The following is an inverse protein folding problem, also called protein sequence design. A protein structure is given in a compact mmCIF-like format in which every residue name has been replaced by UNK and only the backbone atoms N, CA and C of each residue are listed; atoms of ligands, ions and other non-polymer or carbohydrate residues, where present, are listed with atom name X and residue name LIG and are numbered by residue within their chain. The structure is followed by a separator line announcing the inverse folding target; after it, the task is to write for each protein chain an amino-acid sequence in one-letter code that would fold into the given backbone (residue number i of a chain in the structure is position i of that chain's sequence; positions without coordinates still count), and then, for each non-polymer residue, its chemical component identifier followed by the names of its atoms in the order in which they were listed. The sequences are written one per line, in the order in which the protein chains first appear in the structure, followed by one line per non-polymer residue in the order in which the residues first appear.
data_IF_859208401691
#
_entry.id   IF_859208401691
#
_cell.length_a   1.000
_cell.length_b   1.000
_cell.length_c   1.000
_cell.angle_alpha   90.00
_cell.angle_beta   90.00
_cell.angle_gamma   90.00
#
_symmetry.space_group_name_H-M   'P 1'
#
loop_
_entity.id
_entity.type
_entity.pdbx_description
1 polymer ?
#
# COMPACT_ATOMS: atom_id res chain seq x y z
N UNK A 1 5.25 -29.21 -46.64
CA UNK A 1 5.21 -27.55 -46.87
C UNK A 1 4.83 -26.98 -45.49
N UNK A 2 5.52 -26.66 -44.60
CA UNK A 2 5.02 -25.65 -43.20
C UNK A 2 5.08 -24.18 -43.69
N UNK A 3 4.10 -23.72 -43.94
CA UNK A 3 3.50 -22.71 -44.37
C UNK A 3 3.53 -21.59 -42.28
N UNK A 4 5.24 -21.15 -43.22
CA UNK A 4 5.32 -19.99 -41.97
C UNK A 4 4.25 -18.39 -42.15
N UNK A 5 3.88 -18.60 -41.29
CA UNK A 5 2.99 -17.22 -41.10
C UNK A 5 3.75 -16.20 -40.80
N UNK A 6 3.83 -15.20 -41.65
CA UNK A 6 4.95 -13.64 -41.24
C UNK A 6 3.46 -13.18 -40.28
N UNK A 7 3.88 -12.37 -39.65
CA UNK A 7 3.20 -11.68 -38.71
C UNK A 7 2.57 -10.54 -39.48
N UNK A 8 1.28 -10.60 -39.79
CA UNK A 8 0.51 -9.42 -40.17
C UNK A 8 0.29 -7.99 -39.42
N UNK A 9 0.92 -7.08 -39.75
CA UNK A 9 0.76 -5.73 -39.55
C UNK A 9 -0.52 -5.11 -39.83
N UNK A 10 -1.75 -4.58 -38.92
CA UNK A 10 -3.22 -4.24 -39.67
C UNK A 10 -3.11 -3.30 -38.76
N UNK A 11 -3.08 -2.12 -39.93
CA UNK A 11 -3.29 -0.52 -39.77
C UNK A 11 -4.94 -0.26 -39.69
N UNK A 12 -5.07 0.19 -38.46
CA UNK A 12 -6.53 0.72 -38.22
C UNK A 12 -6.87 2.34 -38.94
N UNK A 13 -5.96 3.21 -39.11
CA UNK A 13 -6.43 4.47 -39.70
C UNK A 13 -5.78 5.07 -40.00
N UNK A 14 -5.25 5.57 -41.59
CA UNK A 14 -4.90 6.17 -42.08
C UNK A 14 -4.96 7.58 -41.89
N UNK A 15 -5.61 8.84 -41.39
CA UNK A 15 -5.81 9.67 -40.81
C UNK A 15 -4.22 10.85 -41.94
N UNK A 16 -4.55 11.28 -43.11
CA UNK A 16 -3.44 12.18 -44.08
C UNK A 16 -3.70 13.43 -43.51
N UNK A 17 -2.45 13.89 -42.68
CA UNK A 17 -2.13 15.11 -42.26
C UNK A 17 -2.03 16.02 -43.61
N UNK A 18 -2.75 16.83 -43.61
CA UNK A 18 -2.98 17.77 -44.77
C UNK A 18 -2.80 19.18 -44.05
N UNK A 19 -1.67 19.30 -43.19
CA UNK A 19 -0.48 20.56 -43.02
C UNK A 19 0.32 20.04 -43.88
N UNK A 20 0.52 21.59 -44.67
CA UNK A 20 1.51 22.01 -45.10
C UNK A 20 2.70 22.62 -44.29
N UNK A 21 4.04 21.65 -44.48
CA UNK A 21 5.08 22.46 -44.09
C UNK A 21 6.40 21.75 -43.23
N UNK A 22 7.62 22.55 -42.54
CA UNK A 22 8.84 21.53 -42.44
C UNK A 22 8.11 20.82 -41.14
N UNK A 23 8.69 19.57 -40.56
CA UNK A 23 8.37 19.02 -39.77
C UNK A 23 9.64 18.01 -39.42
N UNK A 24 9.82 17.88 -37.70
CA UNK A 24 10.51 17.08 -36.71
C UNK A 24 10.34 15.35 -36.33
N UNK A 25 10.63 14.68 -37.68
CA UNK A 25 10.04 12.98 -37.51
C UNK A 25 10.86 12.10 -37.43
N UNK A 26 10.69 11.06 -36.68
CA UNK A 26 11.77 9.71 -36.33
C UNK A 26 12.67 10.00 -35.60
N UNK A 27 12.66 10.84 -34.87
CA UNK A 27 13.21 11.00 -33.44
C UNK A 27 13.46 10.14 -33.24
N UNK A 28 15.04 9.31 -32.73
CA UNK A 28 15.37 8.45 -31.54
C UNK A 28 16.98 9.40 -31.23
N UNK A 29 16.80 9.30 -29.63
CA UNK A 29 15.82 8.53 -28.87
C UNK A 29 14.49 9.95 -29.04
N UNK A 30 13.21 8.98 -28.82
CA UNK A 30 12.11 10.09 -29.28
C UNK A 30 12.01 10.81 -27.80
N UNK A 31 11.06 12.14 -28.13
CA UNK A 31 10.43 13.20 -26.85
C UNK A 31 10.14 12.67 -25.58
N UNK A 32 10.32 13.06 -24.52
CA UNK A 32 10.13 11.78 -23.56
C UNK A 32 10.35 10.60 -23.11
N UNK A 33 11.56 9.84 -23.88
CA UNK A 33 11.80 8.43 -23.81
C UNK A 33 12.53 8.81 -22.78
N UNK A 34 12.59 8.00 -21.43
CA UNK A 34 13.41 7.42 -20.18
C UNK A 34 14.25 6.49 -20.38
N UNK A 35 15.47 6.58 -19.79
CA UNK A 35 16.19 5.16 -19.35
C UNK A 35 16.87 5.01 -20.91
N UNK A 36 17.33 5.96 -21.74
CA UNK A 36 18.28 5.64 -22.73
C UNK A 36 19.30 5.46 -22.60
N UNK A 37 20.19 4.66 -23.45
CA UNK A 37 21.45 4.43 -22.82
C UNK A 37 22.39 5.61 -22.77
N UNK A 38 23.61 5.72 -22.06
CA UNK A 38 24.25 6.76 -22.37
C UNK A 38 25.00 7.18 -23.28
N UNK A 39 25.54 6.03 -24.24
CA UNK A 39 26.44 6.23 -25.63
C UNK A 39 25.17 6.36 -27.04
N UNK A 40 23.72 6.96 -26.63
CA UNK A 40 23.06 6.78 -27.37
C UNK A 40 23.55 7.58 -28.61
N UNK A 41 23.27 7.60 -29.92
CA UNK A 41 22.99 8.73 -31.05
C UNK A 41 22.03 8.78 -30.90
N UNK A 42 21.99 10.51 -31.19
CA UNK A 42 20.78 11.41 -31.31
C UNK A 42 20.59 11.18 -32.94
N UNK A 43 19.66 10.51 -33.76
CA UNK A 43 19.05 10.65 -34.92
C UNK A 43 17.93 11.44 -35.07
N UNK A 44 17.30 12.30 -36.30
CA UNK A 44 16.27 12.77 -36.47
C UNK A 44 16.44 13.23 -38.14
N UNK A 45 14.68 13.05 -38.46
CA UNK A 45 14.66 13.57 -39.44
C UNK A 45 13.53 15.08 -39.78
N UNK A 46 13.93 15.99 -40.62
CA UNK A 46 13.48 16.53 -41.09
C UNK A 46 12.76 16.41 -42.61
N UNK A 47 11.51 16.46 -42.51
CA UNK A 47 10.43 15.98 -43.43
C UNK A 47 9.82 17.13 -44.24
N UNK A 48 10.08 17.53 -45.51
CA UNK A 48 8.76 18.79 -46.06
C UNK A 48 7.78 18.51 -46.73
N UNK A 49 6.56 18.30 -46.23
CA UNK A 49 5.13 17.83 -47.09
C UNK A 49 5.07 18.65 -48.04
N UNK A 50 5.49 19.96 -48.36
CA UNK A 50 5.41 20.16 -50.28
C UNK A 50 6.93 19.80 -50.96
N UNK A 51 6.55 20.80 -52.15
CA UNK A 51 7.76 20.68 -52.87
C UNK A 51 8.47 21.13 -52.80
N UNK A 52 8.62 21.91 -51.60
CA UNK A 52 9.65 23.17 -51.14
C UNK A 52 10.74 21.59 -50.64
N UNK A 53 12.05 22.41 -50.62
CA UNK A 53 13.71 21.39 -49.96
C UNK A 53 14.08 21.88 -48.69
N UNK A 54 14.13 21.34 -47.85
CA UNK A 54 15.33 21.81 -46.59
C UNK A 54 16.39 22.03 -46.90
N UNK A 55 16.54 23.12 -46.35
CA UNK A 55 17.76 24.19 -46.66
C UNK A 55 19.12 23.64 -45.44
N UNK A 56 19.89 22.53 -46.08
CA UNK A 56 20.82 22.11 -45.04
C UNK A 56 21.65 22.99 -44.78
N UNK A 57 22.30 24.38 -45.75
CA UNK A 57 22.23 25.11 -45.32
C UNK A 57 22.45 26.27 -44.00
N UNK A 58 21.09 26.61 -43.79
CA UNK A 58 20.38 26.59 -43.05
C UNK A 58 19.59 26.08 -41.70
N UNK A 59 20.12 24.74 -41.88
CA UNK A 59 20.12 24.12 -40.54
C UNK A 59 20.52 24.09 -39.28
N UNK A 60 20.39 24.21 -38.41
CA UNK A 60 21.21 24.37 -37.03
C UNK A 60 20.59 23.31 -35.67
N UNK A 61 21.13 22.56 -35.30
CA UNK A 61 20.95 21.26 -33.74
C UNK A 61 21.47 22.02 -32.79
N UNK A 62 20.76 21.70 -31.91
CA UNK A 62 21.40 22.30 -30.50
C UNK A 62 21.29 21.26 -29.38
N UNK A 63 22.40 20.65 -29.06
CA UNK A 63 22.00 19.78 -27.87
C UNK A 63 22.58 20.18 -26.56
N UNK A 64 21.47 20.72 -25.23
CA UNK A 64 21.84 21.21 -24.14
C UNK A 64 22.05 22.24 -24.51
N UNK A 65 21.65 23.78 -25.43
CA UNK A 65 21.97 24.56 -25.52
C UNK A 65 23.20 24.75 -26.53
N UNK A 66 24.21 23.98 -26.34
CA UNK A 66 25.23 24.13 -27.36
C UNK A 66 25.15 23.58 -28.77
N UNK A 67 26.11 24.65 -29.92
CA UNK A 67 25.58 23.99 -31.08
C UNK A 67 26.56 22.95 -31.57
N UNK A 68 25.58 21.71 -31.87
CA UNK A 68 26.05 20.60 -32.22
C UNK A 68 26.12 19.87 -33.62
N UNK A 69 25.38 21.14 -34.77
CA UNK A 69 25.48 20.75 -36.01
C UNK A 69 25.34 22.05 -36.62
N UNK A 70 26.32 22.20 -37.75
CA UNK A 70 25.81 23.98 -38.78
C UNK A 70 26.06 23.70 -39.96
N UNK A 71 24.87 23.42 -40.35
CA UNK A 71 24.94 23.33 -42.25
C UNK A 71 25.87 24.16 -43.35
N UNK A 72 25.88 25.67 -42.36
CA UNK A 72 26.75 26.81 -43.19
C UNK A 72 28.10 26.10 -43.04
N UNK A 73 28.96 25.36 -43.09
CA UNK A 73 30.41 25.54 -42.39
C UNK A 73 30.82 23.79 -42.18
N UNK A 74 31.25 23.52 -41.38
CA UNK A 74 32.62 22.75 -40.75
C UNK A 74 31.67 21.56 -40.52
N UNK A 75 30.61 21.24 -40.41
CA UNK A 75 29.45 20.13 -40.36
C UNK A 75 29.03 20.42 -38.63
N UNK A 76 29.54 18.78 -38.17
CA UNK A 76 28.98 18.77 -37.00
C UNK A 76 30.39 19.31 -36.07
N UNK A 77 30.17 19.92 -35.07
CA UNK A 77 31.15 20.40 -34.11
C UNK A 77 31.52 19.85 -33.11
N UNK A 78 33.20 19.93 -32.13
CA UNK A 78 33.68 19.48 -31.58
C UNK A 78 33.42 19.17 -30.36
N UNK A 79 33.18 17.90 -30.49
CA UNK A 79 32.12 17.12 -29.08
C UNK A 79 31.05 16.03 -29.75
N UNK A 80 30.82 15.98 -31.14
CA UNK A 80 29.58 16.28 -31.84
C UNK A 80 29.96 15.30 -32.54
N UNK A 81 31.33 14.91 -32.92
CA UNK A 81 31.87 14.81 -34.31
C UNK A 81 32.14 12.95 -33.98
N UNK A 82 31.50 12.67 -33.71
CA UNK A 82 31.67 10.90 -33.26
C UNK A 82 31.94 10.02 -34.48
N UNK A 83 32.44 8.88 -34.62
CA UNK A 83 32.57 8.09 -36.31
C UNK A 83 31.06 7.81 -36.68
N UNK A 84 29.85 8.02 -35.92
CA UNK A 84 28.31 7.22 -36.55
C UNK A 84 27.95 9.27 -36.85
N UNK A 85 28.56 9.64 -36.91
CA UNK A 85 27.94 11.30 -37.35
C UNK A 85 27.73 11.41 -38.47
N UNK A 86 26.90 11.31 -39.05
CA UNK A 86 25.76 11.49 -40.76
C UNK A 86 24.79 12.33 -40.96
N UNK A 87 24.98 12.98 -42.29
CA UNK A 87 24.05 13.74 -42.52
C UNK A 87 23.44 12.56 -44.11
N UNK A 88 21.82 12.63 -44.30
CA UNK A 88 22.19 11.66 -45.54
C UNK A 88 20.91 13.00 -45.65
N UNK A 89 21.14 13.05 -47.64
CA UNK A 89 19.68 13.38 -47.92
C UNK A 89 18.86 12.09 -48.39
N UNK A 90 17.49 12.04 -48.00
CA UNK A 90 16.96 11.54 -48.13
C UNK A 90 15.65 11.61 -49.21
N UNK A 91 15.71 11.17 -50.59
CA UNK A 91 14.71 10.63 -51.67
C UNK A 91 13.75 10.52 -51.51
N UNK A 92 12.40 11.26 -51.76
CA UNK A 92 11.57 11.23 -51.54
C UNK A 92 10.85 10.69 -53.53
N UNK A 93 10.47 9.36 -53.58
CA UNK A 93 9.82 9.46 -54.70
C UNK A 93 8.42 10.05 -54.78
N UNK A 94 8.30 10.62 -56.11
CA UNK A 94 8.33 10.88 -57.00
C UNK A 94 9.39 11.39 -58.03
N UNK A 95 9.90 12.17 -57.66
CA UNK A 95 10.20 13.59 -58.21
C UNK A 95 12.09 13.15 -58.54
N UNK A 96 12.29 12.72 -60.19
CA UNK A 96 13.69 12.63 -60.35
C UNK A 96 14.71 13.52 -60.26
N UNK A 97 15.35 13.67 -59.39
CA UNK A 97 16.77 14.35 -59.54
C UNK A 97 16.56 15.27 -58.19
N UNK A 98 15.87 15.47 -57.18
CA UNK A 98 15.66 16.48 -56.26
C UNK A 98 15.58 15.97 -54.99
N UNK A 99 16.43 15.65 -53.91
CA UNK A 99 16.68 15.24 -52.34
C UNK A 99 15.43 16.42 -51.71
N UNK A 100 14.54 15.74 -50.77
CA UNK A 100 13.27 16.76 -50.48
C UNK A 100 13.57 16.75 -48.75
N UNK A 101 14.19 15.87 -47.93
CA UNK A 101 14.18 15.58 -46.77
C UNK A 101 15.51 15.39 -46.62
N UNK A 102 16.02 15.65 -45.17
CA UNK A 102 17.14 15.36 -44.61
C UNK A 102 17.26 14.60 -43.19
N UNK A 103 18.21 13.49 -43.36
CA UNK A 103 18.27 12.92 -41.89
C UNK A 103 19.56 13.38 -41.49
N UNK A 104 19.58 13.55 -39.86
CA UNK A 104 20.95 14.17 -39.26
C UNK A 104 21.07 12.81 -37.80
N UNK A 105 22.08 12.36 -38.26
CA UNK A 105 22.84 11.51 -37.15
C UNK A 105 24.01 12.26 -36.50
N UNK A 106 23.92 12.63 -34.94
CA UNK A 106 24.84 13.28 -34.08
C UNK A 106 25.35 11.75 -32.94
N UNK A 107 26.52 11.66 -32.95
CA UNK A 107 27.17 10.63 -32.28
C UNK A 107 27.91 11.48 -31.64
N UNK A 108 27.69 11.74 -30.39
CA UNK A 108 28.66 12.94 -29.54
C UNK A 108 30.10 11.69 -28.92
N UNK A 109 31.04 12.38 -28.78
CA UNK A 109 32.19 11.73 -28.46
C UNK A 109 32.64 11.24 -27.29
N UNK A 110 31.51 11.82 -26.47
CA UNK A 110 31.44 11.65 -24.79
C UNK A 110 29.90 10.89 -24.34
N UNK A 111 29.64 9.64 -23.62
CA UNK A 111 28.44 9.85 -24.04
C UNK A 111 28.17 10.51 -21.89
N UNK A 112 26.64 10.33 -22.20
CA UNK A 112 25.86 11.58 -21.16
C UNK A 112 26.19 11.56 -19.93
N UNK A 113 25.60 11.70 -18.88
CA UNK A 113 25.91 11.80 -17.56
C UNK A 113 24.52 11.12 -16.87
N UNK A 114 24.78 10.42 -15.61
CA UNK A 114 23.46 9.57 -15.26
C UNK A 114 22.34 11.00 -15.13
N UNK A 115 21.17 10.13 -15.32
CA UNK A 115 19.97 10.83 -15.09
C UNK A 115 19.78 12.42 -15.85
N UNK A 116 20.80 12.39 -16.84
CA UNK A 116 20.79 13.95 -17.86
C UNK A 116 19.46 13.65 -18.62
N UNK A 117 18.62 14.89 -18.44
CA UNK A 117 17.50 15.16 -19.14
C UNK A 117 18.52 16.02 -20.18
N UNK A 118 18.57 15.57 -21.38
CA UNK A 118 19.33 15.95 -23.31
C UNK A 118 18.34 16.78 -23.14
N UNK A 119 18.36 18.01 -23.65
CA UNK A 119 17.09 18.79 -24.67
C UNK A 119 17.87 19.19 -26.06
N UNK A 120 17.07 18.49 -27.06
CA UNK A 120 17.37 19.06 -28.82
C UNK A 120 16.47 20.16 -28.84
N UNK A 121 17.24 20.93 -29.55
CA UNK A 121 16.64 22.05 -30.54
C UNK A 121 16.79 21.82 -31.43
N UNK A 122 16.01 21.87 -33.02
CA UNK A 122 16.10 22.04 -34.12
C UNK A 122 15.54 23.10 -34.54
N UNK A 123 16.61 24.12 -35.40
CA UNK A 123 16.10 25.33 -36.04
C UNK A 123 16.65 24.83 -37.57
N UNK A 124 15.39 25.56 -38.51
CA UNK A 124 15.93 24.69 -40.00
C UNK A 124 14.70 25.79 -40.35
N UNK A 125 15.17 25.90 -42.13
CA UNK A 125 13.96 26.72 -43.21
C UNK A 125 13.62 25.47 -44.39
N UNK A 126 13.02 26.11 -45.14
CA UNK A 126 13.38 25.45 -47.13
C UNK A 126 13.66 26.24 -47.54
N UNK A 127 14.64 26.09 -48.35
CA UNK A 127 15.03 26.70 -49.41
C UNK A 127 14.33 27.78 -49.94
N UNK A 128 14.80 29.32 -49.69
CA UNK A 128 14.05 30.67 -50.05
C UNK A 128 13.22 30.84 -48.54
N UNK A 129 13.37 30.20 -47.35
CA UNK A 129 12.51 30.88 -46.53
C UNK A 129 11.01 30.30 -46.30
N UNK A 130 10.27 29.25 -47.54
CA UNK A 130 8.70 29.55 -47.58
C UNK A 130 8.33 29.01 -45.82
N UNK A 131 9.48 28.11 -45.44
CA UNK A 131 8.61 27.27 -44.28
C UNK A 131 9.94 27.18 -43.38
N UNK A 132 9.60 27.21 -41.75
CA UNK A 132 10.65 27.70 -40.82
C UNK A 132 9.99 26.51 -39.58
N UNK A 133 11.01 25.73 -38.97
CA UNK A 133 10.89 25.34 -37.66
C UNK A 133 11.71 25.80 -36.77
N UNK A 134 11.50 25.86 -35.65
CA UNK A 134 12.52 25.53 -33.88
C UNK A 134 11.04 25.12 -33.60
N UNK A 135 11.68 23.38 -32.98
CA UNK A 135 11.16 23.04 -32.13
C UNK A 135 12.27 22.40 -31.17
N UNK A 136 12.06 21.83 -29.93
CA UNK A 136 12.74 21.50 -28.76
C UNK A 136 12.01 19.96 -28.12
N UNK A 137 12.80 19.16 -28.03
CA UNK A 137 12.29 17.85 -27.53
C UNK A 137 13.58 17.23 -25.88
N UNK A 138 12.78 17.00 -25.16
CA UNK A 138 14.07 16.44 -24.55
C UNK A 138 13.54 14.51 -23.61
N UNK A 139 14.80 14.20 -23.48
CA UNK A 139 14.98 12.91 -23.53
C UNK A 139 15.61 12.92 -22.18
N UNK A 140 15.74 11.44 -21.38
CA UNK A 140 16.51 11.23 -20.31
C UNK A 140 17.18 10.11 -20.01
N UNK A 141 18.50 10.25 -19.90
CA UNK A 141 19.43 8.66 -19.59
C UNK A 141 19.21 8.21 -18.78
N UNK A 142 19.22 6.83 -18.80
CA UNK A 142 19.39 5.69 -17.60
C UNK A 142 20.32 5.76 -16.51
N UNK A 143 19.80 4.95 -15.10
CA UNK A 143 20.73 5.15 -14.09
C UNK A 143 21.84 4.56 -14.15
N UNK A 144 23.03 5.05 -14.12
CA UNK A 144 24.14 4.55 -14.16
C UNK A 144 25.25 4.17 -12.81
N UNK A 145 23.94 5.38 -11.62
CA UNK A 145 24.79 5.43 -10.07
C UNK A 145 24.40 4.21 -9.52
N UNK A 146 25.42 3.32 -8.87
CA UNK A 146 25.11 2.32 -7.72
C UNK A 146 24.35 2.99 -6.39
N UNK A 147 23.14 1.88 -6.00
CA UNK A 147 22.62 2.11 -4.81
C UNK A 147 23.86 1.70 -3.71
N UNK A 148 23.34 2.88 -2.66
CA UNK A 148 23.73 2.90 -1.29
C UNK A 148 22.82 2.77 0.08
N UNK A 149 23.39 1.78 0.70
CA UNK A 149 22.83 1.48 2.10
C UNK A 149 22.91 2.77 2.98
N UNK A 150 22.05 3.86 3.35
CA UNK A 150 22.20 4.84 4.00
C UNK A 150 22.28 4.73 5.64
N UNK A 151 21.29 3.69 6.18
CA UNK A 151 21.26 3.99 7.14
C UNK A 151 20.60 2.53 7.81
N UNK A 152 20.65 1.58 8.74
CA UNK A 152 20.04 0.51 9.43
C UNK A 152 19.62 1.28 10.51
N UNK A 153 18.03 0.42 11.14
CA UNK A 153 18.07 1.07 12.48
C UNK A 153 16.58 0.28 13.05
N UNK A 154 17.05 -0.33 14.61
CA UNK A 154 15.69 -1.50 15.09
C UNK A 154 14.53 -0.80 15.32
N UNK A 155 13.57 -0.99 14.69
CA UNK A 155 12.52 -0.17 14.63
C UNK A 155 11.28 -0.40 16.17
N UNK A 156 11.57 -2.25 16.12
CA UNK A 156 11.24 -3.34 17.20
C UNK A 156 12.08 -4.12 17.75
N UNK A 157 11.72 -5.15 18.56
CA UNK A 157 12.37 -5.93 18.77
C UNK A 157 13.02 -7.11 17.87
N UNK A 158 12.35 -7.28 16.69
CA UNK A 158 12.41 -8.19 16.07
C UNK A 158 12.59 -7.15 14.67
N UNK A 159 12.24 -6.21 14.45
CA UNK A 159 11.95 -5.53 12.95
C UNK A 159 13.26 -4.46 13.12
N UNK A 160 14.45 -4.69 12.10
CA UNK A 160 15.00 -3.71 11.62
C UNK A 160 14.20 -3.04 10.28
N UNK A 161 14.71 -1.28 10.13
CA UNK A 161 14.23 -0.80 9.23
C UNK A 161 15.68 -0.60 8.57
N UNK A 162 16.18 -0.75 7.41
CA UNK A 162 16.86 -0.23 6.17
C UNK A 162 16.25 0.44 5.33
N UNK A 163 17.46 1.46 4.93
CA UNK A 163 17.21 2.46 4.41
C UNK A 163 18.06 2.73 2.89
N UNK A 164 17.74 3.01 1.59
CA UNK A 164 18.60 3.33 0.43
C UNK A 164 18.35 4.31 0.01
N UNK A 165 19.17 5.21 -0.50
CA UNK A 165 19.43 6.21 -1.47
C UNK A 165 18.37 6.61 -2.15
N UNK A 166 17.88 5.45 -3.25
CA UNK A 166 17.11 5.47 -4.12
C UNK A 166 16.58 3.82 -4.53
N UNK A 167 15.56 3.61 -5.17
CA UNK A 167 14.56 3.23 -4.99
C UNK A 167 15.10 1.59 -5.63
N UNK A 168 15.05 0.49 -4.99
CA UNK A 168 15.74 -0.88 -5.04
C UNK A 168 14.55 -1.54 -5.66
N UNK A 169 14.58 -2.55 -6.35
CA UNK A 169 14.18 -3.92 -7.16
C UNK A 169 13.40 -4.77 -5.97
N UNK A 170 12.28 -4.78 -6.34
CA UNK A 170 11.18 -5.28 -4.56
C UNK A 170 10.02 -6.05 -5.78
N UNK A 171 10.88 -6.48 -6.20
CA UNK A 171 9.31 -7.33 -7.12
C UNK A 171 9.08 -9.16 -6.72
N UNK A 172 10.23 -9.65 -5.75
CA UNK A 172 10.04 -11.28 -5.50
C UNK A 172 11.09 -11.80 -4.09
N UNK A 173 10.22 -12.38 -3.36
CA UNK A 173 11.01 -12.40 -2.30
C UNK A 173 11.89 -13.58 -2.45
N UNK A 174 12.41 -14.00 -4.04
CA UNK A 174 13.07 -15.24 -4.09
C UNK A 174 14.03 -14.63 -5.01
N UNK A 175 13.75 -13.22 -5.70
CA UNK A 175 14.46 -13.24 -6.45
C UNK A 175 16.23 -13.16 -5.93
N UNK A 176 17.31 -13.55 -6.47
CA UNK A 176 18.24 -12.95 -6.11
C UNK A 176 19.21 -12.18 -5.83
N UNK A 177 18.89 -11.04 -6.50
CA UNK A 177 19.34 -9.35 -6.67
C UNK A 177 17.93 -8.38 -5.65
N UNK A 178 16.87 -8.94 -5.62
CA UNK A 178 15.70 -8.86 -4.90
C UNK A 178 15.84 -7.89 -3.48
N UNK A 179 15.82 -6.75 -3.23
CA UNK A 179 15.84 -6.85 -2.09
C UNK A 179 14.49 -7.04 -0.74
N UNK A 180 13.58 -7.52 -1.17
CA UNK A 180 12.88 -8.40 -0.85
C UNK A 180 13.12 -9.57 -0.40
N UNK A 181 14.39 -10.42 -0.86
CA UNK A 181 14.86 -11.82 -0.92
C UNK A 181 15.51 -11.40 1.04
N UNK A 182 15.21 -12.15 1.82
CA UNK A 182 15.69 -12.08 3.39
C UNK A 182 17.20 -12.65 3.25
N UNK A 183 17.45 -13.53 2.34
CA UNK A 183 19.25 -13.86 1.86
C UNK A 183 19.73 -13.33 1.28
N UNK A 184 19.64 -11.81 1.31
CA UNK A 184 20.71 -10.72 0.76
C UNK A 184 20.62 -9.86 2.26
N UNK A 185 20.35 -10.14 2.90
CA UNK A 185 20.58 -9.58 4.68
C UNK A 185 21.57 -10.70 5.48
N UNK A 186 22.61 -9.90 5.87
CA UNK A 186 23.57 -10.38 6.79
C UNK A 186 23.56 -9.78 8.46
N UNK A 187 23.36 -9.81 9.36
CA UNK A 187 23.33 -9.48 10.59
C UNK A 187 24.62 -9.97 11.50
N UNK A 188 25.43 -9.06 11.63
CA UNK A 188 26.63 -9.69 12.40
C UNK A 188 26.79 -8.93 13.29
N UNK A 189 27.18 -9.00 14.65
CA UNK A 189 27.12 -8.41 15.69
C UNK A 189 28.47 -8.07 15.76
N UNK A 190 28.96 -6.43 16.06
CA UNK A 190 29.87 -5.86 16.58
C UNK A 190 30.30 -5.53 17.86
N UNK A 191 31.34 -6.61 18.58
CA UNK A 191 31.69 -6.47 19.92
C UNK A 191 32.20 -5.20 20.07
N UNK A 192 31.17 -4.31 21.06
CA UNK A 192 32.02 -3.68 21.95
C UNK A 192 32.20 -4.41 22.87
N UNK A 193 33.78 -3.93 23.70
CA UNK A 193 34.51 -4.14 24.27
C UNK A 193 34.27 -4.66 25.96
N UNK A 194 32.85 -4.65 26.00
CA UNK A 194 31.48 -4.83 27.28
C UNK A 194 30.82 -6.23 27.13
N UNK A 195 30.56 -6.92 26.19
CA UNK A 195 29.78 -8.08 25.90
C UNK A 195 29.83 -8.55 24.93
N UNK A 196 29.41 -10.49 24.81
CA UNK A 196 29.02 -10.45 23.41
C UNK A 196 27.28 -10.73 22.86
N UNK A 197 26.87 -10.48 22.33
CA UNK A 197 25.54 -11.00 21.65
C UNK A 197 25.18 -12.53 21.98
N UNK A 198 24.50 -13.07 22.56
CA UNK A 198 24.33 -14.45 23.08
C UNK A 198 23.87 -15.49 21.93
N UNK A 199 23.61 -15.24 20.77
CA UNK A 199 23.11 -15.78 19.70
C UNK A 199 22.80 -15.45 18.23
N UNK A 200 23.42 -15.85 16.75
CA UNK A 200 23.44 -15.44 15.66
C UNK A 200 21.84 -15.04 15.81
N UNK A 201 21.34 -13.64 14.42
CA UNK A 201 20.51 -13.38 14.02
C UNK A 201 19.93 -13.53 12.62
N UNK A 202 19.12 -13.80 12.29
CA UNK A 202 19.13 -14.24 10.67
C UNK A 202 17.98 -13.39 10.42
N UNK A 203 17.82 -12.94 8.83
CA UNK A 203 16.40 -12.53 8.56
C UNK A 203 15.55 -13.47 7.68
N UNK A 204 14.64 -13.46 8.15
CA UNK A 204 13.74 -14.39 7.85
C UNK A 204 12.41 -13.92 7.03
N UNK A 205 11.97 -12.55 7.14
CA UNK A 205 11.05 -12.08 6.03
C UNK A 205 12.18 -10.48 5.41
N UNK A 206 11.08 -9.89 4.60
CA UNK A 206 11.33 -8.84 4.68
C UNK A 206 10.19 -8.03 3.66
N UNK A 207 9.44 -6.92 4.13
CA UNK A 207 8.59 -5.94 3.58
C UNK A 207 8.72 -4.79 3.44
N UNK A 208 8.60 -4.38 2.07
CA UNK A 208 8.55 -2.87 1.89
C UNK A 208 7.45 -2.19 2.11
N UNK A 209 8.09 -1.15 2.61
CA UNK A 209 7.74 0.15 3.28
C UNK A 209 7.58 1.13 2.39
N UNK A 210 8.38 1.32 1.70
CA UNK A 210 8.34 2.26 0.39
C UNK A 210 9.12 2.21 -0.46
N UNK A 211 9.54 2.69 -1.88
CA UNK A 211 10.90 2.32 -2.92
C UNK A 211 12.04 2.47 -2.15
N UNK A 212 12.31 2.84 -1.30
CA UNK A 212 13.79 3.20 -0.47
C UNK A 212 13.69 2.43 0.52
N UNK A 213 12.79 2.27 1.45
CA UNK A 213 12.56 1.50 2.81
C UNK A 213 12.10 0.30 2.95
N UNK A 214 12.95 -0.62 3.49
CA UNK A 214 12.24 -2.03 3.62
C UNK A 214 12.61 -2.36 5.58
N UNK A 215 11.61 -3.42 5.59
CA UNK A 215 11.80 -3.76 7.36
C UNK A 215 11.81 -4.89 6.94
N UNK A 216 12.91 -5.20 7.82
CA UNK A 216 13.66 -6.91 7.83
C UNK A 216 13.02 -7.51 9.15
N UNK A 217 12.54 -8.54 9.13
CA UNK A 217 11.95 -9.43 10.04
C UNK A 217 13.13 -10.35 11.04
N UNK A 218 13.21 -10.09 11.95
CA UNK A 218 14.57 -11.41 12.51
C UNK A 218 13.75 -12.27 12.87
N UNK A 219 14.67 -13.61 12.74
CA UNK A 219 14.17 -14.75 13.46
C UNK A 219 14.08 -14.65 15.01
N UNK A 220 14.71 -14.46 15.53
CA UNK A 220 14.64 -14.20 17.06
C UNK A 220 14.95 -12.76 17.48
N UNK A 221 14.66 -12.11 18.74
CA UNK A 221 14.63 -10.64 18.90
C UNK A 221 16.23 -10.37 19.20
N UNK A 222 16.09 -9.15 18.53
CA UNK A 222 18.19 -8.81 19.23
C UNK A 222 17.82 -8.31 20.29
N UNK A 223 19.77 -8.76 20.77
CA UNK A 223 20.20 -8.95 22.26
C UNK A 223 20.07 -7.07 22.39
N UNK A 224 19.56 -6.59 23.35
CA UNK A 224 19.07 -5.31 24.03
C UNK A 224 20.75 -4.62 24.31
N UNK A 225 20.90 -2.94 23.96
CA UNK A 225 21.24 -2.68 24.19
C UNK A 225 23.60 -2.85 23.78
N UNK A 226 22.82 -3.38 21.66
CA UNK A 226 23.90 -3.76 21.37
C UNK A 226 23.98 -3.54 20.08
N UNK A 227 25.41 -3.18 19.48
CA UNK A 227 25.10 -2.50 18.38
C UNK A 227 25.48 -3.84 17.24
N UNK A 228 24.84 -3.97 16.29
CA UNK A 228 25.01 -4.80 14.96
C UNK A 228 25.43 -4.44 13.92
N UNK A 229 25.99 -5.14 12.68
CA UNK A 229 26.20 -4.41 11.05
C UNK A 229 25.32 -5.13 10.51
N UNK A 230 24.79 -4.90 9.69
CA UNK A 230 23.66 -4.89 8.61
C UNK A 230 24.87 -4.95 7.23
N UNK A 231 24.67 -6.05 6.55
CA UNK A 231 25.75 -6.54 5.53
C UNK A 231 24.47 -6.66 4.26
N UNK A 232 24.70 -5.95 3.38
CA UNK A 232 23.50 -6.43 2.42
C UNK A 232 24.76 -7.06 1.17
N UNK A 233 23.75 -8.24 0.18
CA UNK A 233 23.85 -8.45 -0.81
C UNK A 233 24.39 -7.57 -2.07
N UNK A 234 24.42 -8.03 -2.95
CA UNK A 234 24.47 -7.15 -4.45
C UNK A 234 22.93 -7.28 -4.41
N UNK A 235 22.24 -6.09 -4.43
CA UNK A 235 21.06 -5.56 -4.20
C UNK A 235 20.86 -5.38 -5.35
N UNK A 236 20.23 -5.34 -6.53
CA UNK A 236 19.97 -4.05 -7.61
C UNK A 236 18.97 -3.09 -7.36
N UNK A 237 19.00 -1.77 -8.18
CA UNK A 237 18.09 -0.85 -8.19
C UNK A 237 17.06 -1.13 -8.44
N UNK A 238 16.17 -0.49 -8.92
CA UNK A 238 14.53 -0.73 -10.17
C UNK A 238 14.88 0.22 -11.43
N UNK A 239 16.24 0.33 -11.66
CA UNK A 239 16.68 0.81 -13.15
C UNK A 239 16.79 -0.12 -13.99
N UNK A 240 16.67 -0.11 -15.28
CA UNK A 240 16.35 -1.01 -16.79
C UNK A 240 17.64 -1.57 -16.25
N UNK A 241 18.65 -0.73 -16.31
CA UNK A 241 20.44 -1.86 -16.10
C UNK A 241 20.60 -2.00 -14.86
N UNK A 242 19.71 -2.50 -13.76
CA UNK A 242 19.52 -3.41 -12.65
C UNK A 242 20.87 -3.11 -11.66
N UNK A 243 21.50 -1.67 -11.46
CA UNK A 243 22.81 -1.07 -10.80
C UNK A 243 22.65 -1.62 -9.32
N UNK A 244 23.64 -3.00 -9.15
CA UNK A 244 24.03 -3.51 -8.00
C UNK A 244 24.98 -2.77 -7.25
N UNK A 245 24.51 -2.41 -5.90
CA UNK A 245 24.65 -2.03 -4.93
C UNK A 245 26.54 -2.07 -4.64
N UNK A 246 27.39 -1.48 -4.40
CA UNK A 246 28.41 -1.54 -4.74
C UNK A 246 28.74 -2.12 -3.10
N UNK A 247 30.10 -2.82 -2.83
CA UNK A 247 30.10 -3.89 -1.95
C UNK A 247 31.00 -2.73 -0.60
N UNK A 248 31.30 -1.49 -1.46
CA UNK A 248 32.06 -0.35 0.02
C UNK A 248 30.79 0.34 0.68
N UNK A 249 29.46 0.09 0.23
CA UNK A 249 28.18 0.51 0.59
C UNK A 249 26.85 -0.34 0.97
N UNK A 250 27.28 -1.20 0.99
CA UNK A 250 26.67 -2.74 1.41
C UNK A 250 26.10 -2.87 2.73
N UNK A 251 27.08 -1.89 4.00
CA UNK A 251 27.13 -1.89 5.43
C UNK A 251 26.39 -0.51 6.17
N UNK A 252 25.65 -1.03 6.89
CA UNK A 252 25.11 -0.08 7.75
C UNK A 252 25.12 -0.37 9.24
N UNK A 253 26.08 0.01 10.30
CA UNK A 253 25.77 -0.13 11.71
C UNK A 253 24.51 0.62 12.43
N UNK A 254 23.96 -0.78 13.59
CA UNK A 254 22.82 0.43 14.33
C UNK A 254 22.73 -0.23 14.95
N UNK A 255 22.49 0.40 16.14
CA UNK A 255 21.79 -0.16 17.38
C UNK A 255 20.48 -1.16 17.86
N UNK A 256 20.33 -2.03 18.50
CA UNK A 256 19.54 -2.90 18.60
C UNK A 256 18.22 -1.67 19.62
N UNK A 257 16.88 -2.58 18.99
CA UNK A 257 15.89 -1.60 19.52
C UNK A 257 16.17 -1.86 21.16
N UNK A 258 15.95 -0.71 21.43
CA UNK A 258 15.96 -1.10 23.36
C UNK A 258 14.62 -0.23 24.03
N UNK A 259 14.05 -0.90 24.63
CA UNK A 259 12.76 -0.77 25.42
C UNK A 259 12.58 1.17 26.08
N UNK A 260 11.49 1.32 25.40
CA UNK A 260 11.79 3.59 26.09
C UNK A 260 10.91 3.14 27.42
N UNK A 261 10.45 2.17 28.46
CA UNK A 261 10.39 2.55 30.21
C UNK A 261 10.94 0.99 30.28
N UNK A 262 12.22 1.50 30.55
CA UNK A 262 13.08 0.64 31.18
C UNK A 262 13.13 1.48 32.72
N UNK A 263 12.25 0.53 34.04
CA UNK A 263 12.44 1.65 35.35
C UNK A 263 14.15 1.36 35.85
N UNK A 264 14.49 2.84 35.78
CA UNK A 264 15.93 3.15 36.42
C UNK A 264 16.12 2.53 38.13
N UNK A 265 15.37 2.18 38.31
CA UNK A 265 15.84 1.29 39.96
C UNK A 265 15.78 0.06 39.45
N UNK A 266 15.49 -0.21 38.20
CA UNK A 266 16.14 -2.33 38.11
C UNK A 266 17.32 -2.62 37.76
N UNK A 267 18.13 -2.81 38.69
CA UNK A 267 19.64 -3.15 38.39
C UNK A 267 19.29 -4.51 38.77
N UNK A 268 18.53 -5.73 37.69
CA UNK A 268 19.01 -7.02 37.73
C UNK A 268 20.46 -7.66 36.59
N UNK A 269 21.24 -7.25 37.49
CA UNK A 269 23.04 -7.96 36.82
C UNK A 269 23.40 -9.08 37.45
N UNK A 270 23.14 -10.37 36.46
CA UNK A 270 23.35 -11.96 36.95
C UNK A 270 25.07 -11.53 37.64
N UNK A 271 25.73 -10.99 36.76
CA UNK A 271 27.40 -10.79 37.34
C UNK A 271 27.16 -10.50 38.72
N UNK A 272 26.70 -9.00 39.18
CA UNK A 272 26.48 -9.11 40.55
C UNK A 272 25.98 -9.94 42.11
N UNK A 273 25.27 -10.90 40.77
CA UNK A 273 24.64 -11.80 42.25
C UNK A 273 25.29 -13.03 42.00
N UNK A 274 26.72 -13.04 41.28
CA UNK A 274 27.36 -14.00 41.43
C UNK A 274 28.59 -13.78 42.94
N UNK A 275 28.87 -14.92 43.80
CA UNK A 275 29.78 -14.97 44.37
C UNK A 275 30.67 -14.39 44.18
N UNK A 276 31.68 -13.23 44.66
CA UNK A 276 33.05 -12.70 44.44
C UNK A 276 34.07 -13.44 44.14
N UNK A 277 34.20 -14.93 44.51
CA UNK A 277 35.22 -15.94 44.32
C UNK A 277 34.85 -16.07 42.60
N UNK A 278 34.30 -16.46 42.56
CA UNK A 278 33.88 -17.19 41.25
C UNK A 278 34.14 -15.76 40.54
N UNK A 279 33.39 -14.76 40.37
CA UNK A 279 34.37 -13.86 39.33
C UNK A 279 35.97 -13.53 39.64
N UNK A 280 36.62 -13.26 40.67
CA UNK A 280 38.21 -13.43 40.76
C UNK A 280 38.59 -14.44 40.06
N UNK A 281 38.21 -15.76 40.05
CA UNK A 281 38.44 -17.03 39.78
C UNK A 281 38.10 -17.12 38.17
N UNK A 282 37.56 -16.25 37.31
CA UNK A 282 37.44 -16.19 35.61
C UNK A 282 38.04 -15.00 35.32
N UNK A 283 39.66 -15.42 35.36
CA UNK A 283 40.81 -15.29 34.41
C UNK A 283 40.70 -15.29 32.81
N UNK A 284 39.40 -16.02 32.79
CA UNK A 284 39.58 -16.40 30.76
C UNK A 284 38.71 -15.82 30.32
N UNK A 285 37.62 -15.48 31.26
CA UNK A 285 36.37 -14.37 30.83
C UNK A 285 35.49 -15.21 29.96
N UNK A 286 35.32 -16.50 30.80
CA UNK A 286 34.61 -17.47 29.87
C UNK A 286 33.25 -17.07 30.83
N UNK A 287 33.36 -17.19 32.18
CA UNK A 287 32.37 -17.12 33.06
C UNK A 287 31.36 -15.67 32.78
N UNK A 288 31.98 -14.93 32.59
CA UNK A 288 31.34 -13.85 32.12
C UNK A 288 30.68 -13.95 30.76
N UNK A 289 31.13 -14.08 29.74
CA UNK A 289 30.32 -14.35 28.62
C UNK A 289 28.99 -15.04 28.72
N UNK A 290 29.48 -16.50 29.33
CA UNK A 290 28.20 -16.82 29.58
C UNK A 290 27.37 -16.64 30.58
N UNK A 291 27.64 -15.79 31.46
CA UNK A 291 26.60 -14.95 31.94
C UNK A 291 25.88 -13.50 31.23
N UNK A 292 26.52 -13.26 30.58
CA UNK A 292 25.86 -12.40 29.62
C UNK A 292 25.07 -12.75 28.39
N UNK A 293 25.29 -14.52 28.25
CA UNK A 293 24.05 -14.77 27.33
C UNK A 293 23.01 -15.42 28.20
N UNK A 294 23.22 -15.70 29.39
CA UNK A 294 22.05 -15.54 30.46
C UNK A 294 21.27 -14.03 30.88
N UNK A 295 22.05 -13.03 30.81
CA UNK A 295 21.52 -11.33 30.92
C UNK A 295 20.57 -11.18 30.20
N UNK A 296 20.61 -11.78 28.93
CA UNK A 296 19.75 -10.95 27.79
C UNK A 296 18.64 -11.96 28.34
N UNK A 297 18.56 -13.09 27.92
CA UNK A 297 17.54 -13.76 28.10
C UNK A 297 16.60 -13.13 29.52
N UNK A 298 17.06 -13.03 30.57
CA UNK A 298 16.37 -12.02 31.92
C UNK A 298 15.81 -11.10 31.28
N UNK A 299 16.81 -10.20 30.94
CA UNK A 299 16.25 -8.87 30.66
C UNK A 299 15.00 -8.96 29.35
N UNK A 300 14.87 -10.02 28.52
CA UNK A 300 13.83 -10.15 27.33
C UNK A 300 12.31 -10.74 28.60
N UNK A 301 12.60 -11.53 29.16
CA UNK A 301 11.70 -11.77 30.43
C UNK A 301 11.13 -10.76 31.06
N UNK A 302 12.13 -9.93 31.75
CA UNK A 302 11.72 -8.75 32.35
C UNK A 302 10.98 -7.51 31.68
N UNK A 303 11.42 -7.19 30.53
CA UNK A 303 10.90 -6.70 29.19
C UNK A 303 9.41 -7.06 29.74
N UNK A 304 9.44 -8.67 29.53
CA UNK A 304 7.76 -9.03 28.90
C UNK A 304 7.09 -9.22 30.65
N UNK A 305 7.29 -9.04 31.11
CA UNK A 305 6.93 -9.32 32.62
C UNK A 305 6.49 -7.91 33.14
N UNK A 306 7.01 -6.65 32.49
CA UNK A 306 6.46 -5.22 32.85
C UNK A 306 5.79 -5.21 31.63
N UNK A 307 5.69 -5.66 30.42
CA UNK A 307 4.61 -5.53 29.26
C UNK A 307 2.99 -6.08 30.21
N UNK A 308 3.43 -7.37 30.97
CA UNK A 308 2.39 -7.99 31.26
C UNK A 308 0.55 -6.94 31.43
N UNK A 309 1.28 -5.76 31.88
CA UNK A 309 0.51 -4.46 32.90
C UNK A 309 -0.71 -4.21 31.29
N UNK A 310 0.47 -4.09 30.09
CA UNK A 310 -0.24 -3.33 28.82
C UNK A 310 -1.35 -4.56 28.01
N UNK A 311 -1.06 -5.80 28.38
CA UNK A 311 -1.95 -6.72 27.56
C UNK A 311 -2.81 -6.58 29.05
N UNK A 312 -2.98 -6.15 29.99
CA UNK A 312 -4.28 -6.11 30.67
C UNK A 312 -5.12 -5.03 30.26
N UNK A 313 -4.31 -3.33 29.87
CA UNK A 313 -5.09 -2.75 29.35
C UNK A 313 -5.42 -2.53 28.21
N UNK A 314 -7.30 -2.59 27.95
CA UNK A 314 -7.69 -2.86 26.74
C UNK A 314 -7.30 -2.09 25.52
N UNK A 315 -7.23 -1.08 25.63
CA UNK A 315 -6.54 0.43 24.94
C UNK A 315 -5.16 -0.02 24.50
N UNK A 316 -4.31 -1.05 25.19
CA UNK A 316 -2.98 -0.91 24.50
C UNK A 316 -2.77 -2.48 23.89
N UNK A 317 -3.32 -3.16 24.46
CA UNK A 317 -3.11 -4.68 24.09
C UNK A 317 -3.30 -5.22 22.62
N UNK A 318 -2.12 -5.73 22.28
CA UNK A 318 -2.20 -6.48 20.62
C UNK A 318 -3.84 -6.89 20.71
N UNK A 319 -3.86 -7.31 19.12
CA UNK A 319 -5.18 -8.11 18.89
C UNK A 319 -5.48 -9.48 19.56
N UNK A 320 -4.47 -10.01 19.33
CA UNK A 320 -4.65 -11.50 19.59
C UNK A 320 -4.78 -11.53 21.00
N UNK A 321 -4.62 -10.85 22.00
CA UNK A 321 -5.11 -10.46 23.38
C UNK A 321 -6.20 -10.08 23.59
N UNK A 322 -7.24 -9.20 22.31
CA UNK A 322 -8.27 -8.67 22.66
C UNK A 322 -9.08 -10.27 22.45
N UNK A 323 -8.54 -10.64 21.18
CA UNK A 323 -9.52 -12.24 20.98
C UNK A 323 -10.07 -13.25 22.35
N UNK A 324 -8.38 -13.46 23.07
CA UNK A 324 -8.30 -14.18 24.00
C UNK A 324 -9.34 -14.03 24.76
N UNK A 325 -9.53 -12.65 25.55
CA UNK A 325 -10.45 -11.95 26.43
C UNK A 325 -11.71 -11.82 26.33
N UNK A 326 -12.47 -11.48 25.16
CA UNK A 326 -13.77 -11.71 24.45
C UNK A 326 -14.09 -13.27 24.68
N UNK A 327 -13.39 -14.36 24.11
CA UNK A 327 -13.74 -15.78 24.56
C UNK A 327 -13.62 -16.39 25.87
N UNK A 328 -12.42 -15.21 26.59
CA UNK A 328 -13.12 -15.87 28.04
C UNK A 328 -14.27 -15.48 28.95
N UNK A 329 -14.64 -13.89 28.69
CA UNK A 329 -15.63 -12.83 29.28
C UNK A 329 -16.90 -13.99 28.15
N UNK A 330 -16.94 -15.02 27.66
CA UNK A 330 -17.95 -15.55 26.70
C UNK A 330 -18.63 -14.89 25.56
N UNK A 331 -18.17 -14.14 24.60
CA UNK A 331 -18.67 -13.07 23.66
C UNK A 331 -19.81 -13.79 22.96
N UNK A 332 -21.34 -13.78 22.99
CA UNK A 332 -22.33 -14.01 22.01
C UNK A 332 -22.50 -13.79 20.69
N UNK A 333 -21.69 -12.85 20.35
CA UNK A 333 -22.09 -12.45 18.86
C UNK A 333 -21.08 -12.95 18.21
N UNK A 334 -21.56 -13.66 17.09
CA UNK A 334 -20.74 -14.67 15.89
C UNK A 334 -19.99 -14.02 14.89
N UNK A 335 -20.03 -12.59 14.62
CA UNK A 335 -19.41 -12.29 13.66
C UNK A 335 -18.25 -11.59 14.12
N UNK A 336 -17.92 -10.98 12.51
CA UNK A 336 -16.50 -10.39 12.50
C UNK A 336 -16.75 -8.94 13.10
N UNK A 337 -15.30 -8.90 13.70
CA UNK A 337 -15.59 -7.36 14.66
C UNK A 337 -14.01 -7.03 14.38
N UNK A 338 -13.88 -5.34 13.78
CA UNK A 338 -12.89 -4.33 13.81
C UNK A 338 -12.31 -4.67 14.92
N UNK A 339 -10.92 -4.35 15.45
CA UNK A 339 -9.57 -4.50 16.51
C UNK A 339 -10.65 -3.38 17.14
N UNK A 340 -11.41 -2.06 16.91
CA UNK A 340 -11.81 -1.04 17.55
C UNK A 340 -12.98 -0.98 18.13
N UNK A 341 -14.09 -2.21 17.64
CA UNK A 341 -15.03 -2.53 17.70
C UNK A 341 -14.81 -3.74 19.00
N UNK A 342 -13.77 -4.22 18.73
CA UNK A 342 -13.32 -5.68 19.65
C UNK A 342 -13.16 -4.82 21.30
N UNK A 343 -12.20 -3.84 20.78
CA UNK A 343 -11.73 -3.00 22.26
C UNK A 343 -12.65 -2.24 22.80
N UNK A 344 -13.86 -1.55 22.52
CA UNK A 344 -14.98 -1.11 22.79
C UNK A 344 -16.04 -1.99 23.12
N UNK A 345 -16.51 -3.26 22.63
CA UNK A 345 -16.79 -4.32 23.41
C UNK A 345 -16.54 -4.74 24.74
N UNK A 346 -15.28 -5.00 24.85
CA UNK A 346 -14.50 -5.55 25.99
C UNK A 346 -14.78 -4.63 27.18
N UNK A 347 -14.99 -3.48 27.09
CA UNK A 347 -15.42 -2.08 27.93
C UNK A 347 -17.00 -2.24 28.38
N UNK A 348 -17.99 -2.07 27.66
CA UNK A 348 -19.12 -2.75 27.55
C UNK A 348 -20.17 -3.82 27.67
N UNK A 349 -18.68 -4.97 27.38
CA UNK A 349 -19.92 -6.42 27.60
C UNK A 349 -20.39 -6.90 29.03
N UNK A 350 -19.44 -6.47 29.73
CA UNK A 350 -20.24 -6.90 31.52
C UNK A 350 -21.51 -5.88 31.24
N UNK A 351 -21.31 -4.38 31.51
CA UNK A 351 -22.65 -4.05 31.43
C UNK A 351 -23.94 -4.77 30.24
N UNK A 352 -23.10 -5.49 29.13
CA UNK A 352 -24.94 -5.33 28.06
C UNK A 352 -25.07 -7.00 29.00
N UNK A 353 -24.38 -7.60 29.65
CA UNK A 353 -24.67 -9.14 29.73
C UNK A 353 -25.63 -9.14 31.15
N UNK A 354 -25.81 -7.78 31.87
CA UNK A 354 -26.64 -7.44 32.28
C UNK A 354 -28.21 -6.99 32.07
N UNK A 355 -28.23 -6.52 30.93
CA UNK A 355 -29.14 -6.02 30.06
C UNK A 355 -29.80 -6.82 29.54
N UNK A 356 -29.12 -8.15 29.11
CA UNK A 356 -29.35 -9.34 28.21
C UNK A 356 -31.25 -9.88 28.71
N UNK A 357 -32.10 -9.24 27.32
CA UNK A 357 -33.74 -9.86 27.80
C UNK A 357 -34.14 -8.99 28.42
N UNK A 358 -33.52 -7.41 27.57
CA UNK A 358 -34.32 -6.40 28.15
C UNK A 358 -34.36 -5.28 26.78
N UNK A 359 -35.75 -4.59 26.16
CA UNK A 359 -35.47 -3.65 25.00
C UNK A 359 -34.49 -2.77 25.41
N UNK A 360 -33.37 -2.45 26.51
CA UNK A 360 -32.63 -1.51 26.28
C UNK A 360 -31.72 -2.06 25.68
N UNK A 361 -30.92 -3.18 25.82
CA UNK A 361 -29.94 -3.96 25.71
C UNK A 361 -29.81 -3.91 24.04
N UNK A 362 -31.26 -4.75 23.80
CA UNK A 362 -31.11 -4.35 21.98
C UNK A 362 -30.68 -2.78 21.15
N UNK A 363 -31.80 -1.86 21.31
CA UNK A 363 -31.69 -0.68 21.00
C UNK A 363 -30.10 -0.57 21.56
N UNK A 364 -29.57 -0.50 22.22
CA UNK A 364 -27.62 -0.20 22.92
C UNK A 364 -27.33 -0.98 22.31
N UNK A 365 -27.27 -2.53 21.92
CA UNK A 365 -26.07 -3.20 20.84
C UNK A 365 -26.46 -2.56 19.51
N UNK A 366 -27.59 -2.49 19.13
CA UNK A 366 -27.92 -2.09 17.66
C UNK A 366 -27.05 -0.79 17.23
N UNK A 367 -27.04 0.33 18.45
CA UNK A 367 -26.81 1.63 18.16
C UNK A 367 -25.02 1.30 18.64
N UNK A 368 -24.52 0.72 19.65
CA UNK A 368 -23.26 0.73 19.37
C UNK A 368 -22.73 -0.07 18.44
N UNK A 369 -23.16 -1.26 17.85
CA UNK A 369 -23.02 -1.90 16.65
C UNK A 369 -22.98 -1.26 14.94
N UNK A 370 -23.98 -1.16 15.00
CA UNK A 370 -24.59 -0.21 13.57
C UNK A 370 -24.81 1.22 13.49
N UNK A 371 -24.28 1.58 14.69
CA UNK A 371 -25.10 3.33 14.37
C UNK A 371 -26.27 3.60 14.02
N UNK A 372 -27.45 2.71 14.06
CA UNK A 372 -28.91 2.96 13.99
C UNK A 372 -29.19 3.29 15.17
N UNK A 373 -30.74 4.26 15.02
CA UNK A 373 -31.69 4.13 16.49
C UNK A 373 -32.76 3.12 15.98
N UNK A 374 -33.53 2.21 16.82
CA UNK A 374 -33.98 1.34 16.89
C UNK A 374 -35.55 1.45 17.73
N UNK A 375 -36.75 1.40 17.69
CA UNK A 375 -37.25 1.45 19.02
C UNK A 375 -37.68 -0.25 18.85
N UNK A 376 -38.20 -0.56 19.76
CA UNK A 376 -38.37 -2.19 20.13
C UNK A 376 -39.94 -2.33 21.15
N UNK A 377 -40.55 -2.55 20.31
CA UNK A 377 -42.53 -3.24 20.94
C UNK A 377 -42.77 -4.27 21.00
N UNK A 378 -43.44 -4.68 22.24
CA UNK A 378 -43.53 -6.15 22.78
C UNK A 378 -45.33 -5.86 22.20
N UNK A 379 -45.28 -7.53 21.39
CA UNK A 379 -47.16 -7.12 21.63
C UNK A 379 -48.00 -7.44 22.64
N UNK A 380 -47.14 -7.90 23.90
CA UNK A 380 -47.90 -8.47 25.06
C UNK A 380 -47.79 -7.36 26.05
N UNK A 381 -47.56 -5.96 25.67
CA UNK A 381 -47.61 -4.52 26.92
C UNK A 381 -49.35 -4.52 26.60
N UNK A 382 -49.75 -4.36 27.67
CA UNK A 382 -50.79 -3.70 28.45
C UNK A 382 -51.19 -2.56 28.00
N UNK A 383 -50.46 -1.88 27.57
CA UNK A 383 -50.00 -0.58 27.48
C UNK A 383 -50.64 -0.05 25.75
N UNK A 384 -50.64 -1.15 24.79
CA UNK A 384 -50.51 -1.07 23.53
C UNK A 384 -51.93 -1.84 23.19
N UNK A 385 -52.49 -2.71 24.21
CA UNK A 385 -53.87 -3.59 23.86
C UNK A 385 -54.91 -2.71 23.84
N UNK A 386 -56.01 -2.87 22.53
CA UNK A 386 -57.09 -2.34 22.93
C UNK A 386 -57.90 -2.90 23.72
N UNK A 387 -58.48 -2.13 24.52
CA UNK A 387 -59.28 -2.25 25.94
C UNK A 387 -60.78 -2.39 25.19
N UNK A 388 -61.50 -3.28 25.44
CA UNK A 388 -63.25 -3.09 25.09
C UNK A 388 -63.69 -2.18 26.37
N UNK A 389 -64.41 -0.65 25.49
CA UNK A 389 -65.45 0.03 26.54
C UNK A 389 -64.60 1.18 27.04
N UNK A 390 -63.13 1.07 27.03
CA UNK A 390 -61.99 2.47 26.91
C UNK A 390 -61.75 2.86 25.82
N UNK A 391 -60.54 1.93 24.44
CA UNK A 391 -60.37 3.18 23.93
C UNK A 391 -61.56 2.81 22.57
N UNK A 392 -61.00 3.86 21.69
CA UNK A 392 -61.54 4.30 20.03
C UNK A 392 -60.89 3.49 19.16
N UNK A 393 -62.43 2.72 18.35
CA UNK A 393 -61.76 1.77 17.20
C UNK A 393 -61.16 2.37 16.16
N UNK A 394 -59.47 2.54 16.01
CA UNK A 394 -58.91 2.84 14.72
C UNK A 394 -58.11 3.77 14.93
N UNK A 395 -58.03 4.18 16.21
CA UNK A 395 -57.20 5.20 16.59
C UNK A 395 -55.76 4.59 17.55
N UNK A 396 -54.56 4.20 17.04
CA UNK A 396 -54.02 3.18 17.48
C UNK A 396 -53.84 2.08 18.22
N UNK A 397 -54.84 1.50 18.16
CA UNK A 397 -55.08 0.30 19.19
C UNK A 397 -54.97 -0.60 18.33
N UNK A 398 -54.02 -1.82 18.65
CA UNK A 398 -53.61 -3.02 18.64
C UNK A 398 -54.32 -3.79 19.17
N UNK A 399 -55.57 -4.74 18.24
CA UNK A 399 -56.02 -5.72 19.28
C UNK A 399 -55.11 -6.43 19.52
N UNK A 400 -54.91 -6.82 20.81
CA UNK A 400 -53.87 -8.29 21.45
C UNK A 400 -53.82 -9.16 20.93
N UNK A 401 -52.64 -10.02 21.17
CA UNK A 401 -52.79 -11.73 20.53
C UNK A 401 -53.62 -12.75 21.45
N UNK A 402 -54.32 -13.03 20.63
CA UNK A 402 -55.23 -14.41 21.21
C UNK A 402 -54.62 -15.52 22.70
N UNK A 403 -55.64 -15.79 23.20
CA UNK A 403 -54.85 -16.68 24.63
C UNK A 403 -54.25 -18.05 24.06
N UNK A 404 -53.11 -18.02 24.21
CA UNK A 404 -52.03 -19.28 23.44
C UNK A 404 -51.51 -19.03 22.06
N UNK A 405 -51.71 -18.03 20.96
CA UNK A 405 -51.09 -17.76 20.22
C UNK A 405 -49.24 -17.20 20.33
N UNK A 406 -48.58 -17.93 19.53
CA UNK A 406 -46.85 -17.35 19.51
C UNK A 406 -47.20 -16.02 19.85
N UNK A 407 -47.28 -15.10 19.68
CA UNK A 407 -47.36 -13.46 19.61
C UNK A 407 -47.60 -12.98 20.71
N UNK A 408 -48.26 -13.97 21.70
CA UNK A 408 -47.71 -13.58 23.60
C UNK A 408 -45.99 -13.12 23.83
N UNK A 409 -45.48 -13.51 22.57
CA UNK A 409 -43.49 -14.33 22.73
C UNK A 409 -43.30 -13.06 21.92
N UNK A 410 -43.86 -12.74 21.23
CA UNK A 410 -43.07 -11.96 20.08
C UNK A 410 -43.17 -10.55 20.14
N UNK A 411 -41.82 -9.73 19.61
CA UNK A 411 -41.63 -8.17 19.78
C UNK A 411 -40.96 -7.89 18.84
N UNK A 412 -41.36 -6.36 18.06
CA UNK A 412 -40.89 -5.79 16.78
C UNK A 412 -39.70 -5.08 17.41
N UNK A 413 -38.99 -5.14 16.49
CA UNK A 413 -37.39 -4.07 16.20
C UNK A 413 -37.94 -3.10 15.52
N UNK A 414 -38.30 -1.91 15.16
CA UNK A 414 -38.94 -0.96 14.31
C UNK A 414 -37.28 0.31 14.10
N UNK A 415 -36.84 0.00 12.81
CA UNK A 415 -35.86 1.20 12.45
C UNK A 415 -36.86 2.27 11.39
N UNK A 416 -36.15 3.45 11.85
CA UNK A 416 -36.34 4.66 11.66
C UNK A 416 -35.65 4.60 9.98
N UNK A 417 -35.19 4.28 10.01
CA UNK A 417 -34.26 4.11 7.95
C UNK A 417 -34.39 2.67 7.76
N UNK A 418 -34.66 2.73 5.87
CA UNK A 418 -34.46 1.57 5.11
C UNK A 418 -33.29 0.64 5.67
N UNK A 419 -33.34 -0.49 5.74
CA UNK A 419 -32.55 -1.49 6.34
C UNK A 419 -31.96 -2.21 5.15
N UNK A 420 -30.29 -2.07 5.15
CA UNK A 420 -29.97 -3.06 4.19
C UNK A 420 -30.08 -4.72 4.70
N UNK A 421 -29.83 -5.29 3.24
CA UNK A 421 -29.64 -6.91 3.68
C UNK A 421 -28.75 -7.16 4.96
N UNK A 422 -27.37 -6.53 4.70
CA UNK A 422 -26.85 -7.15 5.84
C UNK A 422 -26.92 -6.32 7.00
N UNK A 423 -27.68 -5.05 7.48
CA UNK A 423 -27.86 -4.57 8.52
C UNK A 423 -29.26 -5.16 9.17
N UNK A 424 -29.89 -6.02 8.54
CA UNK A 424 -31.20 -6.51 8.61
C UNK A 424 -30.59 -7.79 9.40
N UNK A 425 -29.38 -8.44 8.89
CA UNK A 425 -28.86 -10.19 9.17
C UNK A 425 -28.18 -9.54 10.60
N UNK A 426 -27.47 -8.67 10.80
CA UNK A 426 -26.87 -7.87 11.73
C UNK A 426 -27.48 -7.74 13.23
N UNK A 427 -28.76 -7.09 12.72
CA UNK A 427 -30.06 -6.94 13.96
C UNK A 427 -30.49 -8.57 14.33
N UNK A 428 -30.71 -9.20 13.01
CA UNK A 428 -30.85 -10.37 13.69
C UNK A 428 -29.76 -11.26 14.17
N UNK A 429 -29.21 -11.23 14.30
CA UNK A 429 -28.06 -12.20 15.03
C UNK A 429 -27.70 -11.44 16.46
N UNK A 430 -28.12 -9.92 16.72
CA UNK A 430 -27.74 -9.23 17.91
C UNK A 430 -29.32 -9.45 18.61
N UNK A 431 -30.16 -9.90 18.58
CA UNK A 431 -31.47 -10.37 18.74
C UNK A 431 -31.60 -11.80 19.32
N UNK A 432 -31.08 -12.60 18.41
CA UNK A 432 -30.75 -14.05 18.71
C UNK A 432 -29.67 -14.32 19.99
N UNK A 433 -28.83 -13.82 20.20
CA UNK A 433 -27.86 -13.57 21.30
C UNK A 433 -28.45 -12.71 22.40
N UNK A 434 -29.09 -11.75 21.93
CA UNK A 434 -29.85 -11.49 23.44
C UNK A 434 -31.14 -11.25 23.70
N UNK A 435 -32.09 -12.03 23.44
CA UNK A 435 -33.93 -12.05 23.86
C UNK A 435 -33.38 -13.82 24.34
N UNK A 436 -34.44 -13.83 25.50
CA UNK A 436 -34.97 -15.16 25.84
C UNK A 436 -34.99 -15.96 24.95
N UNK A 437 -35.19 -17.36 25.22
CA UNK A 437 -34.93 -18.45 24.35
C UNK A 437 -36.58 -18.87 23.55
N UNK A 438 -37.27 -18.30 24.22
CA UNK A 438 -38.73 -18.67 24.19
C UNK A 438 -39.24 -17.28 23.25
N UNK A 439 -38.61 -16.11 23.10
CA UNK A 439 -39.12 -14.70 22.45
C UNK A 439 -38.84 -15.12 20.97
N UNK A 440 -39.72 -14.32 20.51
CA UNK A 440 -39.70 -14.58 19.11
C UNK A 440 -39.41 -12.61 18.50
N UNK A 441 -39.14 -12.82 17.53
CA UNK A 441 -38.93 -10.88 17.04
C UNK A 441 -39.18 -11.18 15.33
N UNK A 442 -39.70 -9.79 15.07
CA UNK A 442 -39.89 -9.40 13.65
C UNK A 442 -39.26 -7.99 13.54
N UNK A 443 -38.41 -7.80 12.61
CA UNK A 443 -37.76 -6.84 12.31
C UNK A 443 -38.32 -5.87 10.91
N UNK A 444 -38.77 -4.75 11.33
CA UNK A 444 -39.80 -3.95 10.32
C UNK A 444 -39.07 -2.55 9.88
N UNK A 445 -39.07 -2.28 8.52
CA UNK A 445 -38.28 -1.17 8.16
C UNK A 445 -39.59 0.21 7.77
N UNK A 446 -39.28 1.28 7.85
CA UNK A 446 -39.94 2.60 7.55
C UNK A 446 -40.86 2.55 5.99
N UNK A 447 -40.53 1.81 5.41
CA UNK A 447 -41.02 1.44 3.92
C UNK A 447 -42.00 -0.08 4.04
N UNK A 448 -41.84 -0.67 5.34
CA UNK A 448 -42.46 -2.06 5.70
C UNK A 448 -43.73 -1.25 5.98
N UNK A 449 -44.04 -0.30 6.47
CA UNK A 449 -45.42 0.75 6.94
C UNK A 449 -46.51 0.15 6.00
N UNK A 450 -47.28 -0.85 5.97
CA UNK A 450 -48.28 -1.17 5.25
C UNK A 450 -49.49 -0.06 5.50
N UNK A 451 -49.56 0.27 3.43
CA UNK A 451 -50.40 1.66 3.64
C UNK A 451 -51.86 0.45 3.67
N UNK A 452 -52.40 0.95 5.01
CA UNK A 452 -53.72 0.14 5.56
C UNK A 452 -54.73 0.19 4.30
N UNK A 453 -54.85 -0.21 4.02
CA UNK A 453 -56.77 0.15 3.11
C UNK A 453 -57.75 -0.46 4.03
N UNK A 454 -57.92 1.26 4.50
CA UNK A 454 -58.72 1.25 5.24
C UNK A 454 -60.07 0.63 4.88
N UNK A 455 -61.02 -0.08 5.33
CA UNK A 455 -62.20 -0.49 5.53
C UNK A 455 -63.07 1.10 5.29
N UNK A 456 -63.46 1.14 4.19
CA UNK A 456 -64.41 2.37 3.47
C UNK A 456 -65.70 1.84 3.69
N UNK A 457 -66.59 2.52 4.53
CA UNK A 457 -68.01 2.44 5.26
C UNK A 457 -68.86 2.82 3.75
N UNK A 458 -69.54 1.49 3.26
CA UNK A 458 -69.89 1.77 1.79
C UNK A 458 -69.99 1.65 0.86
N UNK A 459 -68.40 1.02 0.53
CA UNK A 459 -67.59 0.48 -0.65
C UNK A 459 -66.81 -0.81 -0.43
N UNK A 460 -66.92 -1.10 0.69
CA UNK A 460 -66.26 -2.65 1.28
C UNK A 460 -66.85 -3.81 1.37
N UNK A 461 -66.86 -4.74 1.03
CA UNK A 461 -68.27 -6.13 0.96
C UNK A 461 -67.54 -7.02 1.66
N UNK A 462 -67.72 -7.25 2.95
CA UNK A 462 -67.25 -8.77 3.36
C UNK A 462 -67.33 -9.90 2.85
N UNK A 463 -66.13 -10.95 3.04
CA UNK A 463 -65.93 -12.00 2.19
C UNK A 463 -65.99 -12.30 0.80
N UNK A 464 -65.40 -11.29 0.13
CA UNK A 464 -64.16 -11.87 -1.54
C UNK A 464 -63.11 -11.59 -1.19
N UNK A 465 -62.73 -9.89 -0.72
CA UNK A 465 -60.59 -10.20 -0.18
C UNK A 465 -60.63 -9.96 1.11
N UNK A 466 -61.29 -10.10 2.11
CA UNK A 466 -60.81 -10.66 3.35
C UNK A 466 -60.14 -11.16 4.06
N UNK A 467 -58.87 -10.42 4.10
CA UNK A 467 -58.17 -11.39 5.49
C UNK A 467 -58.06 -10.77 6.48
N UNK A 468 -59.09 -10.87 7.74
CA UNK A 468 -59.18 -10.97 9.09
C UNK A 468 -57.96 -11.39 9.48
N UNK A 469 -57.16 -9.99 10.17
CA UNK A 469 -56.27 -10.41 11.18
C UNK A 469 -56.28 -10.38 12.16
#
# INVERSE_FOLDING_TARGET
MTFVNLPAFWFDLFAEDTTVGIFLANQYPEGSDTEVDADTNITLDLISTDAAIVDVANTLVYVNGELAMDGTGIGFQPGWDGPGSTEDLLKVPPVTGSFHDYRITIDPTTGFTSEQTVTVRVVSQTVGGTYTIDESYSFTIEDLVAPQLVSAFATYAKTIRATFNEDMLGSSAEGADDALNPANYAITYVPANDRQAAVSVEVTSVTQISATAYDLTTDIELTFWRAYLLTCGAIADDSSNANALDADFRTAGFESWTPPEWPPTRRFRIWDMLAQQNRDDDVTGDLERLVDCWQDVVWMLLWDADRLEQIWDVDRAQEIFLDARLQDLGNPHSFDLTELQKRKLLDVLVPSYRQHGTEPAIINLVRFFLGITVTVYAYNSFEYRWVLGQDELGQGTILGPGAGTADLYTFVIQSLTDLTTEERRFIGLIADATKPAHEHYLIQDPSDAVTWDHWQLGFSVLGTETILH
#
